data_IF_052764022909
#
_entry.id   IF_052764022909
#
_cell.length_a   1.000
_cell.length_b   1.000
_cell.length_c   1.000
_cell.angle_alpha   90.00
_cell.angle_beta   90.00
_cell.angle_gamma   90.00
#
_symmetry.space_group_name_H-M   'P 1'
#
loop_
_entity.id
_entity.type
_entity.pdbx_description
1 polymer ?
#
# COMPACT_ATOMS: atom_id res chain seq x y z
N UNK A 1 6.53 -6.47 29.78
CA UNK A 1 6.48 -7.26 28.10
C UNK A 1 5.76 -6.61 27.76
N UNK A 2 5.82 -5.77 26.95
CA UNK A 2 4.35 -5.24 25.82
C UNK A 2 3.56 -6.29 25.12
N UNK A 3 3.86 -7.25 25.44
CA UNK A 3 3.16 -8.90 24.82
C UNK A 3 1.44 -9.14 24.60
N UNK A 4 1.51 -8.15 25.77
CA UNK A 4 -0.24 -8.27 26.81
C UNK A 4 -0.72 -6.80 27.15
N UNK A 5 -1.46 -6.11 26.61
CA UNK A 5 -2.15 -4.84 26.78
C UNK A 5 -1.42 -3.44 26.21
N UNK A 6 -0.95 -3.56 25.41
CA UNK A 6 -0.11 -2.63 24.73
C UNK A 6 -1.05 -2.55 23.16
N UNK A 7 -1.69 -1.38 23.15
CA UNK A 7 -2.55 -0.70 21.78
C UNK A 7 -1.87 0.20 21.12
N UNK A 8 -1.39 0.40 19.96
CA UNK A 8 -0.98 0.99 19.48
C UNK A 8 -1.63 1.09 17.90
N UNK A 9 -2.39 2.39 17.78
CA UNK A 9 -3.04 1.48 16.46
C UNK A 9 -2.60 1.88 14.67
N UNK A 10 -1.21 3.34 15.04
CA UNK A 10 -0.10 3.27 14.40
C UNK A 10 0.93 2.72 14.02
N UNK A 11 1.13 1.33 14.69
CA UNK A 11 2.01 1.11 14.74
C UNK A 11 2.29 -0.42 13.40
N UNK A 12 3.00 -0.61 12.72
CA UNK A 12 2.94 -0.94 11.44
C UNK A 12 4.12 -1.61 11.21
N UNK A 13 5.38 -2.06 12.12
CA UNK A 13 6.25 -2.95 12.39
C UNK A 13 6.63 -3.66 13.57
N UNK A 14 6.62 -5.18 13.53
CA UNK A 14 7.47 -5.58 14.54
C UNK A 14 7.82 -6.79 14.02
N UNK A 15 9.34 -6.79 14.66
CA UNK A 15 10.41 -7.95 14.58
C UNK A 15 10.22 -8.76 15.62
N UNK A 16 10.27 -10.57 15.20
CA UNK A 16 10.35 -11.15 16.10
C UNK A 16 11.90 -12.04 15.84
N UNK A 17 12.13 -11.86 17.04
CA UNK A 17 13.09 -12.69 17.37
C UNK A 17 12.88 -13.61 18.61
N UNK A 18 11.52 -14.02 18.77
CA UNK A 18 11.17 -15.18 20.26
C UNK A 18 10.65 -16.03 18.98
N UNK A 19 10.39 -17.47 19.78
CA UNK A 19 9.55 -18.39 19.55
C UNK A 19 8.67 -17.83 19.69
N UNK A 20 7.64 -17.77 19.13
CA UNK A 20 5.84 -18.22 19.24
C UNK A 20 5.25 -18.52 18.04
N UNK A 21 3.91 -19.32 18.80
CA UNK A 21 3.36 -20.42 18.12
C UNK A 21 1.63 -20.37 18.43
N UNK A 22 0.65 -20.62 18.13
CA UNK A 22 -0.74 -20.52 18.16
C UNK A 22 -1.24 -19.24 18.09
N UNK A 23 -2.00 -19.24 19.32
CA UNK A 23 -2.62 -18.09 19.96
C UNK A 23 -1.99 -16.73 20.18
N UNK A 24 -0.72 -17.02 20.57
CA UNK A 24 0.81 -15.93 21.23
C UNK A 24 1.21 -15.19 20.22
N UNK A 25 0.92 -15.98 18.91
CA UNK A 25 2.04 -15.82 17.61
C UNK A 25 -0.07 -14.82 17.01
N UNK A 26 -1.09 -15.40 16.79
CA UNK A 26 -2.12 -14.50 16.49
C UNK A 26 -2.41 -13.27 17.03
N UNK A 27 -2.34 -12.95 18.21
CA UNK A 27 -2.25 -11.75 19.44
C UNK A 27 -1.52 -10.85 18.57
N UNK A 28 -0.13 -11.33 18.42
CA UNK A 28 1.06 -10.62 18.32
C UNK A 28 0.71 -9.77 16.69
N UNK A 29 0.49 -10.47 15.67
CA UNK A 29 0.00 -10.20 14.76
C UNK A 29 -1.33 -9.26 14.61
N UNK A 30 -2.07 -9.58 15.38
CA UNK A 30 -3.72 -8.87 15.45
C UNK A 30 -3.04 -7.48 16.17
N UNK A 31 -2.13 -6.90 16.45
CA UNK A 31 -1.57 -5.68 17.43
C UNK A 31 -1.02 -4.73 16.10
N UNK A 32 -0.24 -5.33 15.43
CA UNK A 32 0.05 -4.76 13.99
C UNK A 32 -0.73 -4.21 12.96
N UNK A 33 -1.69 -5.02 12.81
CA UNK A 33 -2.87 -5.03 11.79
C UNK A 33 -4.41 -4.31 12.30
N UNK A 34 -4.05 -3.45 13.30
CA UNK A 34 -4.83 -2.33 13.46
C UNK A 34 -4.75 -1.43 12.02
N UNK A 35 -6.77 -1.14 11.90
CA UNK A 35 -6.43 0.02 10.89
C UNK A 35 -6.10 1.14 11.45
N UNK A 36 -4.88 2.03 10.48
CA UNK A 36 -4.85 3.59 11.00
C UNK A 36 -4.65 4.60 9.51
N UNK A 37 -4.95 5.43 9.13
CA UNK A 37 -4.74 6.15 8.35
C UNK A 37 -4.71 5.64 7.01
N UNK A 38 -3.26 5.98 6.07
CA UNK A 38 -2.99 5.56 4.85
C UNK A 38 -2.28 3.86 5.08
N UNK A 39 -2.60 3.26 6.31
CA UNK A 39 -1.56 1.86 6.52
C UNK A 39 -2.23 1.26 5.71
N UNK A 40 -1.25 0.17 5.01
CA UNK A 40 -1.96 -0.40 4.23
C UNK A 40 -2.10 -2.00 4.70
N UNK A 41 -1.37 -2.37 5.94
CA UNK A 41 -1.11 -4.00 6.61
C UNK A 41 -0.09 -3.34 7.80
N UNK A 42 0.03 -4.56 8.15
CA UNK A 42 0.91 -4.59 9.20
C UNK A 42 2.33 -5.11 8.80
N UNK A 43 3.51 -5.10 8.69
CA UNK A 43 4.48 -5.75 8.23
C UNK A 43 5.28 -6.80 9.55
N UNK A 44 5.26 -7.51 8.81
CA UNK A 44 6.05 -8.65 10.54
C UNK A 44 7.28 -8.97 9.76
N UNK A 45 8.45 -9.06 10.57
CA UNK A 45 10.12 -9.23 9.90
C UNK A 45 10.31 -10.35 11.30
N UNK A 46 10.24 -11.65 10.45
CA UNK A 46 11.02 -12.84 11.57
C UNK A 46 11.82 -13.37 11.09
N UNK A 47 12.94 -13.34 12.13
CA UNK A 47 14.23 -13.91 11.90
C UNK A 47 14.34 -15.26 12.16
N UNK A 48 13.06 -16.08 12.65
CA UNK A 48 13.23 -17.09 13.13
C UNK A 48 12.44 -18.52 12.38
N UNK A 49 12.24 -18.23 11.25
CA UNK A 49 11.49 -19.10 10.37
C UNK A 49 10.21 -19.62 11.03
N UNK A 50 9.42 -18.67 11.15
CA UNK A 50 7.96 -19.15 11.88
C UNK A 50 7.10 -19.00 11.00
N UNK A 51 6.87 -18.53 9.97
CA UNK A 51 6.10 -18.66 7.96
C UNK A 51 5.27 -19.94 8.51
N UNK A 52 5.88 -21.76 8.46
CA UNK A 52 5.05 -22.50 8.93
C UNK A 52 4.12 -22.53 10.32
N UNK A 53 4.19 -21.65 11.11
CA UNK A 53 3.38 -21.48 12.25
C UNK A 53 2.73 -20.48 11.91
N UNK A 54 2.97 -19.87 11.31
CA UNK A 54 1.83 -18.62 10.69
C UNK A 54 1.18 -19.31 9.96
N UNK A 55 1.18 -20.33 8.95
CA UNK A 55 0.39 -20.89 8.45
C UNK A 55 -0.98 -21.58 8.75
N UNK A 56 -0.01 -22.25 10.01
CA UNK A 56 -0.44 -23.23 10.93
C UNK A 56 -1.85 -22.73 11.80
N UNK A 57 -1.49 -21.23 12.35
CA UNK A 57 -2.03 -20.72 13.29
C UNK A 57 -3.04 -19.88 12.04
N UNK A 58 -3.25 -19.30 10.87
CA UNK A 58 -4.16 -18.98 9.98
C UNK A 58 -5.11 -19.93 9.63
N UNK A 59 -4.92 -20.98 9.12
CA UNK A 59 -5.30 -22.10 9.40
C UNK A 59 -6.40 -22.80 9.81
N UNK A 60 -6.30 -22.34 11.24
CA UNK A 60 -6.94 -22.93 12.20
C UNK A 60 -8.20 -21.70 12.77
N UNK A 61 -7.85 -20.50 12.17
CA UNK A 61 -8.52 -19.28 12.57
C UNK A 61 -9.75 -19.35 11.31
N UNK A 62 -9.22 -20.23 9.95
CA UNK A 62 -10.12 -19.76 8.84
C UNK A 62 -11.11 -20.90 9.10
N UNK A 63 -10.80 -21.94 9.00
CA UNK A 63 -11.62 -23.41 9.57
C UNK A 63 -12.62 -22.74 11.00
N UNK A 64 -11.74 -21.98 11.92
CA UNK A 64 -13.29 -21.52 12.99
C UNK A 64 -14.09 -20.56 12.65
N UNK A 65 -14.05 -20.29 10.85
CA UNK A 65 -15.12 -19.27 10.56
C UNK A 65 -14.60 -17.93 10.00
N UNK A 66 -13.20 -17.82 10.11
CA UNK A 66 -12.20 -16.81 9.68
C UNK A 66 -12.57 -16.46 7.92
N UNK A 67 -13.44 -15.63 7.28
CA UNK A 67 -13.12 -15.50 6.25
C UNK A 67 -12.06 -14.88 5.47
N UNK A 68 -11.55 -15.59 4.70
CA UNK A 68 -10.10 -14.99 3.54
C UNK A 68 -9.40 -16.74 2.97
N UNK A 69 -9.09 -16.55 1.68
CA UNK A 69 -7.87 -17.37 1.27
C UNK A 69 -6.45 -16.51 1.77
N UNK A 70 -6.01 -17.20 2.19
CA UNK A 70 -4.92 -16.73 3.22
C UNK A 70 -3.48 -16.68 2.38
N UNK A 71 -3.49 -16.79 0.83
CA UNK A 71 -2.79 -16.58 -0.03
C UNK A 71 -2.97 -16.31 -1.13
N UNK A 72 -2.88 -15.07 -1.29
CA UNK A 72 -2.55 -14.24 -2.53
C UNK A 72 -1.79 -15.46 -3.60
N UNK A 73 -1.68 -15.28 -4.46
CA UNK A 73 -0.76 -15.98 -5.42
C UNK A 73 -0.11 -14.74 -6.17
N UNK A 74 0.90 -15.45 -5.99
CA UNK A 74 2.01 -14.32 -6.43
C UNK A 74 1.96 -13.14 -7.97
N UNK A 75 0.95 -14.76 -9.40
CA UNK A 75 0.96 -14.32 -10.34
C UNK A 75 -0.69 -13.48 -10.27
N UNK A 76 -1.45 -13.63 -9.37
CA UNK A 76 -2.52 -12.59 -9.59
C UNK A 76 -1.95 -10.99 -9.08
N UNK A 77 -0.80 -11.13 -7.64
CA UNK A 77 -0.81 -10.08 -7.80
C UNK A 77 0.11 -9.14 -7.89
N UNK A 78 0.83 -9.71 -9.51
CA UNK A 78 1.18 -9.36 -10.67
C UNK A 78 0.43 -8.64 -11.27
N UNK A 79 -0.70 -9.82 -11.64
CA UNK A 79 -1.57 -9.41 -12.43
C UNK A 79 -2.60 -8.18 -12.22
N UNK A 80 -2.87 -8.07 -11.04
CA UNK A 80 -3.32 -6.84 -10.48
C UNK A 80 -2.64 -5.47 -10.54
N UNK A 81 -1.14 -5.72 -10.07
CA UNK A 81 -0.45 -4.55 -10.24
C UNK A 81 -0.40 -4.06 -11.90
N UNK A 82 0.42 -4.52 -12.88
CA UNK A 82 0.13 -4.40 -14.16
C UNK A 82 -1.13 -3.72 -14.25
N UNK A 83 -2.31 -4.49 -14.20
CA UNK A 83 -3.97 -3.44 -14.77
C UNK A 83 -3.54 -2.06 -13.90
N UNK A 84 -3.36 -2.03 -12.65
CA UNK A 84 -3.46 -0.44 -11.69
C UNK A 84 -2.43 0.01 -12.54
N UNK A 85 -1.73 -0.46 -12.95
CA UNK A 85 -0.32 0.66 -13.19
C UNK A 85 -0.91 1.25 -15.28
N UNK A 86 -1.60 0.47 -15.94
CA UNK A 86 -2.24 1.01 -16.66
C UNK A 86 -3.32 1.65 -16.71
N UNK A 87 -4.08 1.59 -15.61
CA UNK A 87 -4.81 3.08 -15.30
C UNK A 87 -4.37 4.01 -15.23
N UNK A 88 -3.00 4.19 -14.23
CA UNK A 88 -2.94 5.35 -13.79
C UNK A 88 -2.14 5.59 -14.89
N UNK A 89 -1.06 5.03 -16.07
CA UNK A 89 -0.63 5.39 -17.17
C UNK A 89 -1.59 6.66 -18.20
N UNK A 90 -2.69 5.36 -17.62
CA UNK A 90 -3.97 6.22 -18.73
C UNK A 90 -4.29 7.49 -18.59
N UNK A 91 -4.18 7.54 -17.28
CA UNK A 91 -4.40 8.91 -16.53
C UNK A 91 -3.51 10.18 -16.76
N UNK A 92 -2.22 10.15 -17.42
CA UNK A 92 -1.60 10.47 -17.78
C UNK A 92 -1.11 11.04 -19.58
N UNK A 93 -2.66 10.10 -19.92
CA UNK A 93 -2.46 10.30 -21.61
C UNK A 93 -2.60 11.89 -22.15
N UNK A 94 -1.17 11.75 -22.93
CA UNK A 94 -0.87 12.98 -23.56
C UNK A 94 1.01 14.10 -22.45
N UNK A 95 0.48 13.57 -20.99
CA UNK A 95 1.71 14.21 -20.42
C UNK A 95 2.91 13.41 -21.07
N UNK A 96 3.95 13.92 -20.81
CA UNK A 96 5.20 13.47 -20.76
C UNK A 96 5.96 13.51 -19.18
N UNK A 97 6.07 12.31 -18.82
CA UNK A 97 6.75 12.17 -17.21
C UNK A 97 7.93 11.76 -17.17
N UNK A 98 8.71 11.88 -18.62
CA UNK A 98 10.19 11.61 -18.93
C UNK A 98 11.23 11.48 -17.86
N UNK A 99 10.64 13.05 -17.44
CA UNK A 99 11.96 14.00 -16.40
C UNK A 99 11.85 13.73 -15.11
N UNK A 100 10.99 12.68 -14.75
CA UNK A 100 11.42 11.83 -13.43
C UNK A 100 12.42 11.22 -13.40
N UNK A 101 12.68 10.12 -14.40
CA UNK A 101 13.87 9.51 -14.24
C UNK A 101 15.25 10.21 -14.91
N UNK A 102 15.43 11.22 -15.36
CA UNK A 102 16.44 12.26 -15.90
C UNK A 102 16.57 13.36 -15.85
N UNK A 103 15.52 14.24 -15.03
CA UNK A 103 15.49 14.96 -14.54
C UNK A 103 16.44 15.28 -13.20
N UNK A 104 17.17 16.63 -12.89
CA UNK A 104 17.32 17.12 -11.85
C UNK A 104 16.93 17.95 -11.01
N UNK A 105 16.68 17.93 -9.51
CA UNK A 105 16.56 19.15 -8.95
C UNK A 105 14.99 20.27 -9.11
N UNK A 106 15.35 21.07 -9.37
CA UNK A 106 14.31 22.42 -9.98
C UNK A 106 13.39 21.39 -11.27
N UNK A 107 13.75 20.75 -12.11
CA UNK A 107 13.13 20.19 -13.44
C UNK A 107 11.78 19.09 -13.04
N UNK A 108 12.27 18.13 -11.73
CA UNK A 108 11.77 17.69 -11.27
C UNK A 108 10.27 18.15 -10.28
N UNK A 109 10.71 19.69 -9.33
CA UNK A 109 9.95 20.31 -8.96
C UNK A 109 8.91 20.57 -10.11
N UNK A 110 8.99 21.15 -10.99
CA UNK A 110 8.21 21.82 -12.14
C UNK A 110 7.16 20.51 -12.54
N UNK A 111 7.67 19.48 -13.15
CA UNK A 111 7.67 18.47 -13.52
C UNK A 111 6.36 17.88 -12.52
N UNK A 112 6.65 17.97 -11.31
CA UNK A 112 5.21 17.39 -10.48
C UNK A 112 4.44 18.99 -10.20
N UNK A 113 4.66 19.90 -10.44
CA UNK A 113 3.63 21.38 -10.55
C UNK A 113 2.72 20.56 -11.36
N UNK A 114 3.10 20.20 -13.07
CA UNK A 114 2.39 20.09 -14.03
C UNK A 114 1.59 18.83 -14.22
N UNK A 115 2.56 17.68 -13.46
CA UNK A 115 2.04 16.58 -13.10
C UNK A 115 0.67 16.57 -12.60
N UNK A 116 0.60 17.28 -11.12
CA UNK A 116 -0.56 17.62 -10.55
C UNK A 116 -1.82 18.42 -11.24
N UNK A 117 -1.44 19.55 -12.05
CA UNK A 117 -2.61 20.47 -12.42
C UNK A 117 -2.93 19.52 -13.38
N UNK A 118 -2.36 18.95 -14.13
CA UNK A 118 -2.73 17.80 -15.36
C UNK A 118 -4.00 16.73 -14.82
N UNK A 119 -3.57 16.30 -13.68
CA UNK A 119 -4.47 15.03 -12.94
C UNK A 119 -5.66 15.86 -12.35
N UNK A 120 -5.63 17.07 -11.91
CA UNK A 120 -6.93 17.73 -11.52
C UNK A 120 -7.83 18.30 -12.80
N UNK A 121 -7.29 18.54 -13.65
CA UNK A 121 -7.69 19.11 -14.60
C UNK A 121 -8.53 17.89 -15.79
N UNK A 122 -8.78 16.57 -15.04
CA UNK A 122 -9.67 15.80 -15.58
C UNK A 122 -10.88 15.88 -14.57
N UNK A 123 -11.70 15.22 -15.55
CA UNK A 123 -13.27 14.81 -14.86
C UNK A 123 -13.12 13.86 -13.48
N UNK A 124 -13.45 13.97 -12.42
CA UNK A 124 -13.33 13.72 -11.24
C UNK A 124 -11.62 13.22 -10.97
N UNK A 125 -10.67 13.70 -11.76
CA UNK A 125 -9.01 13.43 -11.73
C UNK A 125 -8.35 13.28 -10.22
N UNK A 126 -8.34 13.85 -9.35
CA UNK A 126 -8.71 13.97 -8.16
C UNK A 126 -9.07 12.56 -7.22
N UNK A 127 -10.01 12.13 -7.24
CA UNK A 127 -10.94 10.88 -6.56
C UNK A 127 -10.05 9.84 -7.60
N UNK A 128 -9.84 9.61 -8.62
CA UNK A 128 -9.75 8.24 -9.56
C UNK A 128 -8.65 8.03 -9.01
N UNK A 129 -7.50 9.59 -9.17
CA UNK A 129 -6.06 9.25 -9.33
C UNK A 129 -5.77 8.68 -7.74
N UNK A 130 -6.43 8.93 -6.79
CA UNK A 130 -6.05 8.64 -5.54
C UNK A 130 -6.22 7.52 -5.20
N UNK A 131 -7.65 6.70 -5.53
CA UNK A 131 -7.92 5.22 -5.31
C UNK A 131 -7.00 4.71 -6.01
N UNK A 132 -6.49 4.87 -7.44
CA UNK A 132 -5.72 3.75 -8.79
C UNK A 132 -4.64 3.53 -8.02
N UNK A 133 -3.53 5.13 -7.73
CA UNK A 133 -2.31 4.94 -7.15
C UNK A 133 -2.23 4.21 -5.82
N UNK A 134 -3.31 4.02 -5.01
CA UNK A 134 -3.46 3.42 -3.71
C UNK A 134 -3.71 1.93 -3.93
N UNK A 135 -4.50 1.16 -4.81
CA UNK A 135 -4.83 0.08 -5.43
C UNK A 135 -3.56 -0.58 -6.06
N UNK A 136 -2.56 0.57 -6.85
CA UNK A 136 -1.21 -0.06 -7.19
C UNK A 136 -0.54 -0.38 -6.22
N UNK A 137 -0.28 0.79 -5.36
CA UNK A 137 0.53 0.26 -4.43
C UNK A 137 0.64 -0.86 -3.42
N UNK A 138 -0.73 -0.94 -3.02
CA UNK A 138 -0.76 -1.92 -2.49
C UNK A 138 -0.75 -3.34 -3.33
N UNK A 139 -1.10 -3.63 -4.36
CA UNK A 139 -0.77 -4.63 -5.36
C UNK A 139 0.81 -4.78 -5.18
N UNK A 140 1.40 -3.69 -6.08
CA UNK A 140 3.17 -3.49 -5.99
C UNK A 140 3.51 -4.45 -4.63
N UNK A 141 3.22 -3.72 -3.72
CA UNK A 141 3.68 -4.81 -2.28
C UNK A 141 3.90 -6.34 -2.34
N UNK A 142 2.54 -6.30 -2.55
CA UNK A 142 2.48 -8.00 -2.67
C UNK A 142 3.33 -8.81 -3.83
N UNK A 143 3.17 -8.06 -4.53
CA UNK A 143 4.21 -8.86 -6.76
C UNK A 143 5.81 -8.82 -6.37
N UNK A 144 6.03 -7.56 -4.97
CA UNK A 144 7.47 -7.62 -5.28
C UNK A 144 8.19 -9.18 -4.37
N UNK A 145 9.22 -9.56 -4.82
CA UNK A 145 10.00 -9.07 -6.36
C UNK A 145 10.09 -9.66 -7.62
N UNK A 146 8.50 -9.81 -8.25
CA UNK A 146 8.96 -10.25 -9.43
C UNK A 146 9.33 -9.18 -10.63
N UNK A 147 10.02 -9.57 -11.42
CA UNK A 147 10.68 -9.05 -12.39
C UNK A 147 9.92 -8.44 -13.21
N UNK A 148 8.84 -8.43 -13.45
CA UNK A 148 7.99 -7.24 -14.38
C UNK A 148 7.34 -5.94 -13.71
N UNK A 149 7.71 -6.55 -12.33
CA UNK A 149 7.01 -5.20 -11.25
C UNK A 149 7.91 -4.39 -10.73
N UNK A 150 9.65 -4.91 -10.90
CA UNK A 150 11.01 -4.43 -10.71
C UNK A 150 11.16 -3.33 -12.01
N UNK A 151 10.92 -3.99 -13.30
CA UNK A 151 10.29 -2.70 -14.25
C UNK A 151 9.78 -1.84 -14.43
N UNK A 152 8.71 -1.37 -13.56
CA UNK A 152 7.46 -0.20 -13.60
C UNK A 152 7.68 0.44 -12.17
N UNK A 153 8.92 -0.65 -11.08
CA UNK A 153 8.96 0.66 -10.33
C UNK A 153 9.16 1.88 -10.04
N UNK A 154 10.36 2.27 -10.82
CA UNK A 154 10.85 3.62 -11.02
C UNK A 154 8.93 4.59 -11.35
N UNK A 155 8.13 4.45 -12.19
CA UNK A 155 6.78 5.31 -12.39
C UNK A 155 6.06 4.79 -11.40
N UNK A 156 6.19 3.79 -10.93
CA UNK A 156 5.42 3.64 -9.58
C UNK A 156 5.70 4.73 -8.55
N UNK A 157 7.14 5.02 -8.58
CA UNK A 157 7.57 5.99 -7.49
C UNK A 157 6.62 6.78 -7.76
N UNK A 158 7.18 7.72 -9.11
CA UNK A 158 6.61 8.90 -9.76
C UNK A 158 4.56 9.29 -9.34
N UNK A 159 4.00 8.11 -9.64
CA UNK A 159 2.55 7.81 -9.25
C UNK A 159 2.83 8.33 -7.79
N UNK A 160 3.39 7.67 -7.31
CA UNK A 160 3.12 7.73 -6.06
C UNK A 160 3.71 9.04 -5.22
N UNK A 161 4.47 10.00 -5.91
CA UNK A 161 4.88 10.98 -5.30
C UNK A 161 3.82 12.10 -5.64
N UNK A 162 3.27 11.69 -7.21
CA UNK A 162 1.86 12.80 -7.38
C UNK A 162 1.23 12.98 -6.44
N UNK A 163 0.67 11.54 -5.85
CA UNK A 163 -0.43 11.42 -5.19
C UNK A 163 -0.35 12.13 -3.68
N UNK A 164 0.89 12.05 -3.08
CA UNK A 164 1.27 12.48 -2.14
C UNK A 164 1.70 14.12 -1.96
N UNK A 165 1.64 14.48 -2.95
CA UNK A 165 1.90 16.07 -3.14
C UNK A 165 0.00 16.37 -3.24
N UNK A 166 -0.67 15.43 -4.23
CA UNK A 166 -2.26 16.36 -4.01
C UNK A 166 -3.15 16.01 -3.16
N UNK A 167 -2.51 14.61 -2.16
CA UNK A 167 -3.10 15.30 -0.88
C UNK A 167 -2.36 16.07 -0.13
N UNK A 168 -1.42 16.47 -0.02
CA UNK A 168 -0.78 17.80 0.96
C UNK A 168 -1.36 19.11 0.38
N UNK A 169 -1.48 19.21 -0.59
CA UNK A 169 -2.03 20.50 -1.48
C UNK A 169 -3.69 20.69 -1.21
N UNK A 170 -4.09 19.58 -0.99
CA UNK A 170 -5.70 19.82 -0.69
C UNK A 170 -6.11 19.57 1.00
N UNK A 171 -6.44 21.09 1.40
CA UNK A 171 -6.68 21.08 2.88
C UNK A 171 -7.42 20.47 3.23
N UNK A 172 -8.44 19.45 3.64
CA UNK A 172 -9.33 19.18 4.71
C UNK A 172 -10.48 19.68 4.07
N UNK A 173 -11.18 18.62 3.04
CA UNK A 173 -12.65 18.69 3.00
C UNK A 173 -13.35 17.65 3.37
N UNK A 174 -12.93 16.48 2.82
CA UNK A 174 -13.05 15.35 3.26
C UNK A 174 -13.35 14.95 5.13
N UNK A 175 -13.43 15.61 5.61
CA UNK A 175 -13.58 15.19 7.19
C UNK A 175 -14.99 15.72 8.09
N UNK A 176 -15.87 16.00 6.79
CA UNK A 176 -17.42 16.05 7.81
C UNK A 176 -17.69 15.74 6.72
N UNK A 177 -18.33 14.53 6.68
CA UNK A 177 -19.73 13.29 6.00
C UNK A 177 -19.96 12.29 7.23
N UNK A 178 -19.45 11.64 7.34
CA UNK A 178 -19.83 10.67 8.04
C UNK A 178 -19.98 10.34 9.62
N UNK A 179 -20.96 11.52 10.20
CA UNK A 179 -21.20 11.97 11.11
C UNK A 179 -22.32 12.60 11.44
N UNK A 180 -23.38 12.36 11.02
CA UNK A 180 -25.05 12.81 10.82
C UNK A 180 -25.76 11.43 10.59
N UNK A 181 -26.07 10.22 11.03
CA UNK A 181 -27.23 9.72 11.70
C UNK A 181 -26.72 8.03 12.50
#
# INVERSE_FOLDING_TARGET
MWLTGFDVPSLHTMYIDKPMQGHGLMEAIARVNRVYGNKPGGLIVDYLGLAYHLQKALALYTESGGRGDTVIDQSEAVTLTLREYEICRDMFHGFDYSKWKTGHGNEKLILMNWAQDHILGLENGKQRYLQAVMRLSQAFALAVPHEKVLEIRDEVGFFQAVRARIIKTSPEQDLKADDVE
#
